data_IF_298735206665
#
_entry.id   IF_298735206665
#
_cell.length_a   1.000
_cell.length_b   1.000
_cell.length_c   1.000
_cell.angle_alpha   90.00
_cell.angle_beta   90.00
_cell.angle_gamma   90.00
#
_symmetry.space_group_name_H-M   'P 1'
#
loop_
_entity.id
_entity.type
_entity.pdbx_description
1 polymer ?
#
# COMPACT_ATOMS: atom_id res chain seq x y z
N UNK A 1 -6.16 39.13 -22.37
CA UNK A 1 -6.51 37.43 -22.39
C UNK A 1 -5.94 37.07 -21.45
N UNK A 2 -6.88 37.03 -19.84
CA UNK A 2 -6.64 36.81 -18.69
C UNK A 2 -5.87 35.80 -18.03
N UNK A 3 -4.64 35.76 -17.58
CA UNK A 3 -3.81 34.85 -16.45
C UNK A 3 -4.48 34.03 -15.72
N UNK A 4 -5.58 34.88 -15.47
CA UNK A 4 -5.94 34.55 -14.05
C UNK A 4 -6.98 32.49 -14.44
N UNK A 5 -7.40 32.27 -15.77
CA UNK A 5 -8.11 31.26 -16.24
C UNK A 5 -6.80 30.04 -15.75
N UNK A 6 -5.50 30.26 -16.20
CA UNK A 6 -4.81 29.18 -15.65
C UNK A 6 -4.37 28.55 -14.67
N UNK A 7 -4.73 29.05 -13.45
CA UNK A 7 -4.62 28.76 -12.12
C UNK A 7 -5.45 27.71 -11.74
N UNK A 8 -6.88 27.67 -12.18
CA UNK A 8 -7.85 27.14 -12.12
C UNK A 8 -7.80 25.62 -12.56
N UNK A 9 -7.37 25.29 -13.22
CA UNK A 9 -7.17 23.98 -13.89
C UNK A 9 -5.90 23.08 -13.20
N UNK A 10 -5.31 23.33 -12.32
CA UNK A 10 -4.28 23.12 -12.21
C UNK A 10 -4.50 22.56 -10.83
N UNK A 11 -5.57 23.61 -10.24
CA UNK A 11 -5.89 23.16 -8.68
C UNK A 11 -6.81 21.73 -8.87
N UNK A 12 -7.52 21.70 -9.62
CA UNK A 12 -8.74 20.53 -10.14
C UNK A 12 -8.03 19.46 -10.38
N UNK A 13 -6.58 19.17 -11.57
CA UNK A 13 -5.83 18.05 -11.29
C UNK A 13 -5.50 17.54 -9.68
N UNK A 14 -4.84 18.75 -9.28
CA UNK A 14 -4.54 18.04 -7.99
C UNK A 14 -5.07 16.99 -6.99
N UNK A 15 -6.86 17.39 -7.20
CA UNK A 15 -7.74 16.97 -6.20
C UNK A 15 -7.89 15.18 -6.82
N UNK A 16 -7.98 15.02 -8.41
CA UNK A 16 -8.27 13.65 -8.17
C UNK A 16 -6.85 12.35 -7.79
N UNK A 17 -5.71 12.80 -7.33
CA UNK A 17 -4.86 11.72 -7.06
C UNK A 17 -4.60 11.46 -5.69
N UNK A 18 -5.60 12.11 -4.96
CA UNK A 18 -6.36 11.43 -2.95
C UNK A 18 -6.57 10.69 -3.58
N UNK A 19 -7.94 10.21 -4.28
CA UNK A 19 -9.08 9.00 -4.09
C UNK A 19 -8.31 7.56 -4.37
N UNK A 20 -7.38 7.18 -4.20
CA UNK A 20 -6.94 5.71 -4.45
C UNK A 20 -5.95 5.08 -3.41
N UNK A 21 -6.21 6.15 -1.88
CA UNK A 21 -6.07 5.43 -1.06
C UNK A 21 -6.14 4.67 -0.12
N UNK A 22 -7.51 3.62 -0.45
CA UNK A 22 -8.46 3.00 0.36
C UNK A 22 -8.50 1.29 -0.01
N UNK A 23 -8.08 1.08 -1.25
CA UNK A 23 -7.89 -0.26 -2.37
C UNK A 23 -6.76 -1.33 -1.86
N UNK A 24 -5.67 -0.41 -1.18
CA UNK A 24 -4.41 -0.81 -1.41
C UNK A 24 -3.94 -2.22 -0.85
N UNK A 25 -4.80 -3.26 -0.24
CA UNK A 25 -4.54 -4.54 0.13
C UNK A 25 -5.53 -5.27 0.20
N UNK A 26 -6.61 -5.32 -1.25
CA UNK A 26 -8.14 -5.52 -1.19
C UNK A 26 -7.59 -6.38 -2.82
N UNK A 27 -6.76 -6.41 -3.38
CA UNK A 27 -6.36 -6.15 -5.25
C UNK A 27 -5.66 -7.68 -5.25
N UNK A 28 -6.20 -8.98 -5.46
CA UNK A 28 -6.07 -10.21 -5.39
C UNK A 28 -4.51 -10.74 -6.28
N UNK A 29 -4.23 -9.71 -7.30
CA UNK A 29 -3.11 -9.06 -8.41
C UNK A 29 -2.20 -8.75 -8.20
N UNK A 30 -2.13 -8.34 -6.58
CA UNK A 30 -0.89 -7.11 -6.24
C UNK A 30 0.14 -8.07 -6.18
N UNK A 31 1.06 -7.63 -7.00
CA UNK A 31 2.51 -8.21 -7.01
C UNK A 31 3.56 -8.00 -6.03
N UNK A 32 4.46 -8.65 -4.88
CA UNK A 32 5.35 -8.28 -4.33
C UNK A 32 5.90 -7.01 -4.20
N UNK A 33 6.37 -6.75 -5.48
CA UNK A 33 6.97 -5.48 -5.80
C UNK A 33 5.89 -4.30 -6.01
N UNK A 34 4.81 -4.48 -5.98
CA UNK A 34 3.50 -3.30 -6.07
C UNK A 34 3.09 -3.07 -4.55
N UNK A 35 2.74 -4.53 -3.96
CA UNK A 35 3.24 -4.29 -2.53
C UNK A 35 4.21 -3.64 -1.40
N UNK A 36 5.31 -3.94 -1.91
CA UNK A 36 6.39 -2.85 -1.69
C UNK A 36 6.42 -1.36 -1.97
N UNK A 37 6.28 -1.10 -2.94
CA UNK A 37 5.53 0.30 -3.28
C UNK A 37 4.33 0.68 -2.30
N UNK A 38 3.39 -0.02 -2.19
CA UNK A 38 1.85 0.55 -1.79
C UNK A 38 2.37 0.73 -0.04
N UNK A 39 3.00 -0.31 0.46
CA UNK A 39 3.69 -0.04 1.55
C UNK A 39 4.26 1.08 1.90
N UNK A 40 5.44 1.30 1.05
CA UNK A 40 5.98 2.74 1.14
C UNK A 40 5.62 3.95 0.98
N UNK A 41 4.65 4.06 0.11
CA UNK A 41 3.09 4.96 0.12
C UNK A 41 1.98 5.32 0.75
N UNK A 42 1.70 4.08 1.61
CA UNK A 42 0.37 3.62 2.35
C UNK A 42 0.31 4.69 3.68
N UNK A 43 1.54 4.71 4.26
CA UNK A 43 2.01 4.94 5.59
C UNK A 43 1.80 4.06 6.92
N UNK A 44 2.66 2.73 6.47
CA UNK A 44 3.06 1.46 7.19
C UNK A 44 1.41 0.58 7.47
N UNK A 45 1.90 -0.45 8.46
CA UNK A 45 0.69 -1.37 8.48
C UNK A 45 -0.33 -0.60 9.86
N UNK A 46 -1.73 -0.87 9.06
CA UNK A 46 -2.74 -0.22 9.98
C UNK A 46 -3.05 -0.66 11.44
N UNK A 47 -3.00 0.56 12.00
CA UNK A 47 -3.10 -0.07 13.70
C UNK A 47 -5.02 -0.21 13.89
N UNK A 48 -5.70 -1.22 14.21
CA UNK A 48 -6.35 -2.05 14.76
C UNK A 48 -6.57 -0.78 16.30
N UNK A 49 -6.21 -0.65 16.90
CA UNK A 49 -5.69 -0.46 18.70
C UNK A 49 -5.96 -1.55 19.48
N UNK A 50 -5.69 -2.66 18.74
CA UNK A 50 -5.57 -4.09 20.15
C UNK A 50 -4.26 -3.98 20.01
N UNK A 51 -3.11 -3.96 20.89
CA UNK A 51 -2.19 -4.18 21.15
C UNK A 51 -1.56 -6.00 20.45
N UNK A 52 -2.33 -6.50 20.54
CA UNK A 52 -1.55 -7.96 20.08
C UNK A 52 -1.81 -8.15 18.36
N UNK A 53 -2.97 -7.68 17.80
CA UNK A 53 -3.33 -7.26 16.89
C UNK A 53 -2.47 -6.05 15.77
N UNK A 54 -2.05 -5.61 16.21
CA UNK A 54 -1.18 -4.54 16.02
C UNK A 54 0.44 -4.95 15.97
N UNK A 55 0.86 -5.52 17.44
CA UNK A 55 2.13 -6.39 16.65
C UNK A 55 2.30 -7.44 15.72
N UNK A 56 1.13 -8.25 15.86
CA UNK A 56 1.10 -9.75 14.88
C UNK A 56 1.05 -8.72 13.42
N UNK A 57 0.19 -7.40 13.32
CA UNK A 57 0.22 -6.52 11.51
C UNK A 57 1.70 -6.23 11.51
N UNK A 58 2.66 -5.98 12.69
CA UNK A 58 3.78 -5.12 12.42
C UNK A 58 4.74 -6.71 12.07
N UNK A 59 4.64 -7.60 12.66
CA UNK A 59 5.76 -8.64 12.40
C UNK A 59 5.30 -9.00 11.15
N UNK A 60 4.39 -9.64 10.72
CA UNK A 60 3.74 -10.08 8.89
C UNK A 60 4.30 -9.18 8.39
N UNK A 61 3.89 -7.42 8.70
CA UNK A 61 4.77 -6.52 7.24
C UNK A 61 5.98 -6.62 7.66
N UNK A 62 6.72 -6.94 8.29
CA UNK A 62 8.00 -6.92 8.28
C UNK A 62 8.65 -8.10 7.40
N UNK A 63 7.90 -9.42 7.97
CA UNK A 63 8.03 -10.98 7.40
C UNK A 63 7.62 -10.49 5.51
N UNK A 64 6.75 -10.29 5.51
CA UNK A 64 6.21 -9.95 4.09
C UNK A 64 7.51 -8.88 2.91
N UNK A 65 8.16 -7.66 3.90
CA UNK A 65 8.94 -7.01 3.31
C UNK A 65 9.95 -7.44 2.63
N UNK A 66 10.57 -8.78 3.71
CA UNK A 66 11.34 -9.36 3.81
C UNK A 66 11.20 -10.58 2.46
N UNK A 67 10.26 -11.17 2.45
CA UNK A 67 9.97 -12.36 1.29
C UNK A 67 9.58 -11.66 0.37
N UNK A 68 8.94 -10.33 -0.01
CA UNK A 68 8.54 -9.66 -1.48
C UNK A 68 9.98 -8.90 -1.92
N UNK A 69 11.05 -8.63 -0.93
CA UNK A 69 12.38 -8.29 -1.37
C UNK A 69 13.38 -9.60 -1.99
N UNK A 70 13.26 -10.97 -2.03
CA UNK A 70 13.29 -11.88 -2.12
C UNK A 70 12.85 -12.84 -3.27
N UNK A 71 11.15 -12.22 -3.36
CA UNK A 71 10.30 -12.49 -4.58
C UNK A 71 9.55 -11.04 -5.46
N UNK A 72 9.73 -10.38 -5.73
CA UNK A 72 8.96 -9.85 -6.09
C UNK A 72 7.97 -9.61 -6.97
N UNK A 73 8.41 -10.92 -7.83
CA UNK A 73 7.36 -11.12 -8.89
C UNK A 73 6.24 -12.33 -8.34
N UNK A 74 6.10 -12.50 -7.21
CA UNK A 74 4.95 -13.40 -6.33
C UNK A 74 3.81 -12.65 -5.83
N UNK A 75 2.98 -13.37 -5.75
CA UNK A 75 1.53 -12.04 -5.66
C UNK A 75 2.01 -12.16 -3.78
N UNK A 76 1.14 -11.33 -3.63
CA UNK A 76 1.21 -10.68 -2.37
C UNK A 76 0.94 -11.28 -1.68
N UNK A 77 -0.42 -11.72 -1.94
CA UNK A 77 -1.57 -12.67 -0.92
C UNK A 77 -1.07 -14.28 -1.00
N UNK A 78 -0.25 -15.06 -2.13
CA UNK A 78 0.39 -15.60 -1.77
C UNK A 78 2.19 -15.94 -0.89
N UNK A 79 2.52 -14.83 -0.99
CA UNK A 79 3.17 -14.65 -0.27
C UNK A 79 2.80 -14.60 1.37
N UNK A 80 1.58 -13.32 1.65
CA UNK A 80 1.15 -13.46 2.63
C UNK A 80 0.73 -14.95 3.28
N UNK A 81 -0.01 -15.35 3.02
CA UNK A 81 -0.28 -16.79 3.25
C UNK A 81 1.00 -17.88 3.83
N UNK A 82 2.08 -17.61 3.05
CA UNK A 82 3.10 -18.33 3.50
C UNK A 82 4.00 -17.66 5.02
N UNK A 83 3.73 -16.45 4.90
CA UNK A 83 4.52 -15.79 6.54
C UNK A 83 3.22 -15.56 6.97
N UNK A 84 2.09 -15.60 7.10
CA UNK A 84 1.34 -15.94 7.99
C UNK A 84 0.54 -17.63 8.45
N UNK A 85 0.54 -18.28 7.29
CA UNK A 85 0.69 -19.49 7.68
C UNK A 85 1.46 -20.72 7.44
N UNK A 86 2.70 -20.18 8.12
CA UNK A 86 3.90 -20.45 8.04
C UNK A 86 4.15 -21.27 9.75
#
# INVERSE_FOLDING_TARGET
MSTKSRMLLAAFAMTLVSFSVSAQVTDPEMSCADYLKAVATGGGTPKTGDAAMDKMAAEVDAKMKTYCTANPKEKAMDAAMKVMGG
#
